data_IF_653652827259
#
_entry.id   IF_653652827259
#
_cell.length_a   1.000
_cell.length_b   1.000
_cell.length_c   1.000
_cell.angle_alpha   90.00
_cell.angle_beta   90.00
_cell.angle_gamma   90.00
#
_symmetry.space_group_name_H-M   'P 1'
#
loop_
_entity.id
_entity.type
_entity.pdbx_description
1 polymer ?
#
# COMPACT_ATOMS: atom_id res chain seq x y z
N UNK A 1 21.37 -56.21 5.96
CA UNK A 1 20.85 -55.24 4.93
C UNK A 1 20.15 -53.97 5.59
N UNK A 2 21.22 -53.03 5.69
CA UNK A 2 21.02 -52.23 4.38
C UNK A 2 19.72 -51.31 4.69
N UNK A 3 20.04 -49.54 5.16
CA UNK A 3 19.66 -48.61 5.72
C UNK A 3 18.62 -48.03 4.55
N UNK A 4 17.13 -47.96 4.82
CA UNK A 4 16.73 -46.63 4.44
C UNK A 4 16.42 -45.49 4.64
N UNK A 5 17.06 -44.67 4.50
CA UNK A 5 17.67 -43.14 4.94
C UNK A 5 15.89 -42.45 4.53
N UNK A 6 15.43 -42.03 5.54
CA UNK A 6 14.54 -40.48 5.03
C UNK A 6 15.22 -39.51 4.50
N UNK A 7 14.75 -39.20 3.12
CA UNK A 7 15.56 -38.00 2.26
C UNK A 7 14.87 -36.60 3.67
N UNK A 8 15.88 -36.36 3.92
CA UNK A 8 15.42 -34.87 4.52
C UNK A 8 16.17 -33.63 4.49
N UNK A 9 17.11 -34.13 3.02
CA UNK A 9 18.01 -32.62 2.59
C UNK A 9 17.11 -32.54 1.52
N UNK A 10 16.42 -31.79 1.16
CA UNK A 10 16.60 -30.71 -0.03
C UNK A 10 15.57 -29.39 0.04
N UNK A 11 15.96 -28.83 1.11
CA UNK A 11 14.83 -27.55 1.32
C UNK A 11 15.57 -26.36 1.65
N UNK A 12 16.53 -25.94 1.50
CA UNK A 12 17.17 -24.17 1.68
C UNK A 12 17.63 -23.29 0.18
N UNK A 13 17.16 -24.13 -0.99
CA UNK A 13 17.84 -23.67 -2.04
C UNK A 13 17.00 -22.61 -2.50
N UNK A 14 15.42 -23.37 -2.08
CA UNK A 14 14.79 -22.37 -2.81
C UNK A 14 13.92 -21.06 -2.18
N UNK A 15 14.27 -20.85 -0.93
CA UNK A 15 14.02 -19.30 -0.70
C UNK A 15 14.99 -18.67 -1.01
N UNK A 16 16.18 -18.65 -0.99
CA UNK A 16 17.47 -18.03 -1.78
C UNK A 16 17.30 -17.23 -2.94
N UNK A 17 16.79 -18.26 -4.14
CA UNK A 17 16.24 -17.63 -5.05
C UNK A 17 15.61 -16.51 -5.55
N UNK A 18 14.48 -16.73 -4.82
CA UNK A 18 12.97 -15.32 -4.46
C UNK A 18 13.87 -14.23 -3.62
N UNK A 19 14.29 -14.25 -2.56
CA UNK A 19 14.79 -13.49 -1.63
C UNK A 19 15.50 -12.75 -2.80
N UNK A 20 16.75 -13.33 -3.27
CA UNK A 20 17.91 -12.73 -3.71
C UNK A 20 16.76 -11.81 -5.77
N UNK A 21 16.09 -12.26 -6.21
CA UNK A 21 15.87 -11.69 -6.94
C UNK A 21 14.65 -10.81 -6.25
N UNK A 22 14.21 -10.80 -5.20
CA UNK A 22 13.30 -9.59 -4.52
C UNK A 22 14.65 -8.29 -4.00
N UNK A 23 15.44 -8.98 -3.31
CA UNK A 23 16.39 -7.72 -2.88
C UNK A 23 17.11 -7.48 -4.06
N UNK A 24 17.60 -7.66 -5.27
CA UNK A 24 17.54 -7.42 -6.53
C UNK A 24 16.64 -5.95 -7.06
N UNK A 25 15.90 -6.65 -7.15
CA UNK A 25 14.51 -5.61 -7.52
C UNK A 25 14.64 -4.32 -6.89
N UNK A 26 14.59 -4.57 -5.52
CA UNK A 26 14.38 -3.62 -4.26
C UNK A 26 15.56 -2.87 -4.44
N UNK A 27 17.10 -3.34 -4.54
CA UNK A 27 18.07 -2.41 -5.09
C UNK A 27 17.77 -1.31 -6.46
N UNK A 28 17.44 -1.49 -7.33
CA UNK A 28 17.07 -1.11 -8.53
C UNK A 28 16.41 -0.10 -8.63
N UNK A 29 15.16 -0.26 -7.44
CA UNK A 29 13.86 1.06 -6.97
C UNK A 29 14.56 1.46 -6.54
N UNK A 30 15.23 1.52 -5.69
CA UNK A 30 15.80 2.22 -4.19
C UNK A 30 16.89 3.44 -4.82
N UNK A 31 17.57 2.79 -6.21
CA UNK A 31 18.29 3.90 -6.49
C UNK A 31 17.79 4.64 -7.92
N UNK A 32 16.55 4.08 -8.03
CA UNK A 32 15.82 5.10 -9.55
C UNK A 32 14.86 5.90 -8.58
N UNK A 33 14.54 5.59 -7.25
CA UNK A 33 13.90 6.56 -6.01
C UNK A 33 14.78 7.48 -6.27
N UNK A 34 15.79 7.19 -5.41
CA UNK A 34 16.97 8.38 -4.96
C UNK A 34 17.49 9.47 -6.20
N UNK A 35 17.68 8.55 -7.47
CA UNK A 35 17.57 9.48 -8.29
C UNK A 35 16.68 10.48 -9.03
N UNK A 36 15.53 9.75 -9.22
CA UNK A 36 14.38 10.65 -9.01
C UNK A 36 14.27 11.55 -7.83
N UNK A 37 14.00 11.28 -6.79
CA UNK A 37 13.86 12.21 -5.48
C UNK A 37 15.10 13.37 -5.72
N UNK A 38 16.10 13.15 -5.89
CA UNK A 38 17.08 14.14 -6.22
C UNK A 38 16.93 15.13 -6.89
N UNK A 39 16.06 14.63 -8.28
CA UNK A 39 16.18 15.27 -9.35
C UNK A 39 14.68 16.20 -9.01
N UNK A 40 13.83 15.95 -8.55
CA UNK A 40 12.43 16.52 -8.48
C UNK A 40 12.50 17.17 -7.37
N UNK A 41 13.03 16.65 -6.18
CA UNK A 41 12.97 17.64 -5.01
C UNK A 41 14.25 17.96 -4.32
N UNK A 42 15.27 17.60 -4.89
CA UNK A 42 16.47 18.01 -4.12
C UNK A 42 17.14 17.99 -3.43
N UNK A 43 16.28 16.41 -2.82
CA UNK A 43 16.38 15.48 -1.37
C UNK A 43 15.64 14.27 -1.93
N UNK A 44 16.54 13.03 -1.22
CA UNK A 44 15.75 11.67 -1.19
C UNK A 44 15.93 11.29 -0.03
N UNK A 45 16.06 11.57 1.31
CA UNK A 45 15.82 10.89 2.71
C UNK A 45 15.05 10.71 3.06
N UNK A 46 13.70 11.61 2.91
CA UNK A 46 12.49 10.90 3.79
C UNK A 46 11.66 10.06 2.29
N UNK A 47 11.61 10.25 1.01
CA UNK A 47 11.61 9.64 0.22
C UNK A 47 12.42 7.36 0.47
N UNK A 48 13.49 7.84 0.45
CA UNK A 48 14.04 6.22 0.57
C UNK A 48 14.20 6.16 2.11
N UNK A 49 13.88 6.75 3.43
CA UNK A 49 13.50 6.62 4.31
C UNK A 49 12.19 5.39 4.44
N UNK A 50 11.25 6.16 4.00
CA UNK A 50 10.02 5.52 3.52
C UNK A 50 9.95 3.80 3.12
N UNK A 51 10.76 4.47 1.89
CA UNK A 51 10.50 2.88 1.05
C UNK A 51 11.54 1.79 1.98
N UNK A 52 12.16 2.32 2.49
CA UNK A 52 13.63 0.87 3.21
C UNK A 52 12.50 0.75 4.98
N UNK A 53 11.74 1.30 4.90
CA UNK A 53 11.18 0.70 6.16
C UNK A 53 10.34 -0.39 5.35
N UNK A 54 9.35 0.35 4.41
CA UNK A 54 8.58 -0.68 3.93
C UNK A 54 9.17 -1.75 3.43
N UNK A 55 10.57 -1.80 2.90
CA UNK A 55 10.94 -2.89 2.67
C UNK A 55 11.03 -3.99 3.49
N UNK A 56 11.78 -3.57 4.82
CA UNK A 56 12.05 -4.07 5.98
C UNK A 56 10.85 -4.98 6.39
N UNK A 57 9.93 -4.30 5.87
CA UNK A 57 8.44 -4.90 6.10
C UNK A 57 7.93 -6.08 5.39
N UNK A 58 7.97 -5.90 4.36
CA UNK A 58 8.33 -6.39 3.47
C UNK A 58 9.04 -7.71 3.60
N UNK A 59 10.31 -8.05 3.50
CA UNK A 59 11.60 -9.00 3.80
C UNK A 59 11.38 -9.84 4.77
N UNK A 60 10.74 -9.27 6.16
CA UNK A 60 10.12 -9.70 7.29
C UNK A 60 8.95 -10.70 6.84
N UNK A 61 7.60 -10.30 6.20
CA UNK A 61 6.23 -10.98 5.32
C UNK A 61 7.32 -11.87 4.57
N UNK A 62 7.59 -11.39 3.63
CA UNK A 62 8.18 -12.78 2.53
C UNK A 62 9.21 -13.89 3.52
N UNK A 63 10.13 -13.78 3.88
CA UNK A 63 10.07 -14.76 5.41
C UNK A 63 9.37 -15.46 5.96
N UNK A 64 8.52 -15.03 6.53
CA UNK A 64 7.52 -15.58 7.20
C UNK A 64 6.58 -16.73 6.23
N UNK A 65 6.59 -16.63 4.76
CA UNK A 65 5.89 -18.08 3.82
C UNK A 65 5.32 -18.02 2.58
N UNK A 66 6.35 -17.19 1.99
CA UNK A 66 6.25 -16.95 0.57
C UNK A 66 5.92 -18.37 -0.03
N UNK A 67 5.46 -18.90 -0.84
CA UNK A 67 4.87 -20.05 -1.77
C UNK A 67 5.21 -20.44 -2.49
N UNK A 68 5.57 -19.44 -3.01
CA UNK A 68 6.23 -19.65 -4.59
C UNK A 68 7.84 -19.42 -4.86
N UNK A 69 7.99 -20.24 -5.87
CA UNK A 69 9.55 -20.34 -6.42
C UNK A 69 10.15 -19.43 -7.07
N UNK A 70 9.23 -18.28 -7.29
CA UNK A 70 9.71 -17.06 -8.01
C UNK A 70 8.70 -15.95 -7.49
N UNK A 71 9.33 -14.58 -7.66
CA UNK A 71 8.55 -13.38 -7.25
C UNK A 71 7.55 -13.24 -7.70
N UNK A 72 7.64 -13.56 -9.52
CA UNK A 72 6.19 -12.98 -10.26
C UNK A 72 6.24 -11.36 -10.63
N UNK A 73 5.54 -11.24 -11.68
CA UNK A 73 5.29 -9.92 -11.94
C UNK A 73 4.65 -9.31 -11.48
N UNK A 74 3.46 -9.92 -10.80
CA UNK A 74 2.58 -9.43 -9.74
C UNK A 74 3.07 -8.23 -8.51
N UNK A 75 4.30 -9.05 -7.58
CA UNK A 75 4.50 -8.39 -6.67
C UNK A 75 5.91 -7.41 -7.11
N UNK A 76 6.35 -7.59 -8.54
CA UNK A 76 7.26 -6.64 -9.07
C UNK A 76 6.52 -5.18 -9.06
N UNK A 77 5.39 -5.27 -9.57
CA UNK A 77 4.54 -4.19 -9.94
C UNK A 77 3.60 -3.91 -8.82
N UNK A 78 3.63 -4.20 -7.66
CA UNK A 78 3.60 -3.78 -6.17
C UNK A 78 4.56 -2.92 -5.78
N UNK A 79 5.61 -3.84 -6.14
CA UNK A 79 7.17 -3.06 -5.59
C UNK A 79 7.55 -1.64 -6.03
N UNK A 80 6.96 -1.75 -7.75
CA UNK A 80 7.07 -0.79 -8.26
C UNK A 80 6.03 0.75 -7.75
N UNK A 81 5.17 0.35 -7.29
CA UNK A 81 4.29 1.24 -7.02
C UNK A 81 4.66 1.80 -5.57
N UNK A 82 4.66 0.88 -4.84
CA UNK A 82 5.62 0.76 -3.13
C UNK A 82 6.68 2.10 -3.79
N UNK A 83 7.39 1.93 -4.16
CA UNK A 83 8.42 2.96 -4.56
C UNK A 83 7.85 4.67 -5.28
N UNK A 84 6.79 4.14 -5.60
CA UNK A 84 6.08 5.55 -6.38
C UNK A 84 5.62 5.89 -5.60
N UNK A 85 4.96 5.68 -4.07
CA UNK A 85 4.27 5.99 -3.11
C UNK A 85 5.40 6.58 -1.95
N UNK A 86 6.24 6.17 -2.18
CA UNK A 86 7.76 6.45 -1.36
C UNK A 86 8.12 7.45 -1.61
N UNK A 87 7.97 7.92 -3.40
CA UNK A 87 8.27 9.13 -4.14
C UNK A 87 7.79 10.39 -3.78
N UNK A 88 6.18 10.17 -3.57
CA UNK A 88 5.52 11.13 -3.34
C UNK A 88 5.68 11.34 -1.80
N UNK A 89 6.06 11.17 -1.09
CA UNK A 89 6.07 11.36 0.66
C UNK A 89 7.13 12.65 0.40
N UNK A 90 8.30 12.39 -0.50
CA UNK A 90 9.63 13.61 -0.99
C UNK A 90 8.72 14.75 -0.91
N UNK A 91 7.24 14.66 -1.76
CA UNK A 91 7.05 16.14 -1.99
C UNK A 91 6.25 16.64 -0.46
N UNK A 92 6.03 15.78 0.31
CA UNK A 92 5.54 16.41 1.79
C UNK A 92 6.40 17.13 2.60
N UNK A 93 7.86 17.22 2.52
CA UNK A 93 8.67 18.11 2.78
C UNK A 93 9.62 18.86 1.77
N UNK A 94 9.13 19.28 0.57
CA UNK A 94 9.66 19.87 -0.53
C UNK A 94 8.70 20.90 -0.63
N UNK A 95 9.14 22.29 -0.37
CA UNK A 95 8.09 23.32 -0.66
C UNK A 95 7.63 23.85 -1.68
N UNK A 96 8.69 23.42 -2.93
CA UNK A 96 8.12 23.64 -4.40
C UNK A 96 8.10 22.42 -4.90
N UNK A 97 7.51 21.77 -4.27
CA UNK A 97 6.76 20.73 -4.59
C UNK A 97 5.72 20.54 -5.89
N UNK A 98 5.90 20.14 -7.38
CA UNK A 98 5.09 20.28 -8.28
C UNK A 98 3.83 19.49 -8.03
N UNK A 99 2.34 20.20 -7.94
CA UNK A 99 0.89 19.38 -7.73
C UNK A 99 0.89 18.53 -8.80
N UNK A 100 1.13 19.16 -10.14
CA UNK A 100 1.41 18.28 -11.21
C UNK A 100 1.93 16.63 -11.40
N UNK A 101 2.74 16.53 -10.20
CA UNK A 101 3.99 15.44 -10.55
C UNK A 101 3.54 15.01 -9.76
N UNK A 102 2.93 15.18 -8.55
CA UNK A 102 1.93 14.50 -7.42
C UNK A 102 0.95 13.99 -7.97
N UNK A 103 -0.10 14.53 -8.35
CA UNK A 103 -1.11 13.51 -9.14
C UNK A 103 -0.96 12.55 -10.21
N UNK A 104 -0.08 13.51 -10.92
CA UNK A 104 0.56 12.24 -12.32
C UNK A 104 1.00 10.76 -11.44
N UNK A 105 1.69 11.04 -10.37
CA UNK A 105 2.56 10.11 -9.88
C UNK A 105 1.62 9.34 -8.91
N UNK A 106 0.40 9.55 -8.38
CA UNK A 106 -0.59 9.12 -7.64
C UNK A 106 -1.59 8.95 -8.76
N UNK A 107 -1.74 9.13 -9.51
CA UNK A 107 -2.65 8.68 -10.79
C UNK A 107 -1.98 7.29 -11.43
N UNK A 108 -0.52 7.08 -11.60
CA UNK A 108 -0.37 6.53 -12.41
C UNK A 108 -0.35 5.04 -10.99
N UNK A 109 0.29 5.22 -9.67
CA UNK A 109 0.69 4.22 -8.76
C UNK A 109 -0.80 3.63 -8.38
N UNK A 110 -2.05 3.79 -8.45
CA UNK A 110 -3.44 4.39 -7.96
C UNK A 110 -3.78 2.91 -10.01
N UNK A 111 -3.50 3.69 -11.22
CA UNK A 111 -4.20 2.74 -12.03
C UNK A 111 -3.21 1.77 -11.96
N UNK A 112 -2.34 1.28 -11.53
CA UNK A 112 -1.76 0.11 -11.51
C UNK A 112 -1.70 -1.03 -10.52
N UNK A 113 -2.65 -0.46 -9.56
CA UNK A 113 -3.30 -1.12 -8.64
C UNK A 113 -3.84 -2.43 -8.85
N UNK A 114 -5.08 -2.42 -10.30
CA UNK A 114 -5.31 -3.25 -10.72
C UNK A 114 -4.64 -4.39 -11.20
N UNK A 115 -3.19 -4.14 -11.95
CA UNK A 115 -2.84 -5.11 -12.74
C UNK A 115 -2.11 -6.10 -11.88
N UNK A 116 -1.53 -5.67 -10.86
CA UNK A 116 -1.21 -7.29 -9.98
C UNK A 116 -1.66 -7.71 -9.50
N UNK A 117 -3.06 -7.43 -9.03
CA UNK A 117 -3.81 -9.01 -8.76
C UNK A 117 -4.26 -9.81 -10.07
N UNK A 118 -4.03 -9.13 -11.66
CA UNK A 118 -4.93 -9.74 -12.63
C UNK A 118 -3.78 -10.59 -12.56
N UNK A 119 -2.57 -10.27 -12.94
CA UNK A 119 -0.95 -11.07 -12.92
C UNK A 119 -1.00 -11.74 -12.45
N UNK A 120 -1.12 -11.92 -10.93
CA UNK A 120 -1.46 -12.99 -10.12
C UNK A 120 -2.16 -13.86 -10.53
N UNK A 121 -3.59 -13.39 -10.63
CA UNK A 121 -4.33 -14.41 -11.24
C UNK A 121 -4.47 -15.42 -12.70
N UNK A 122 -3.37 -14.71 -13.13
CA UNK A 122 -3.51 -14.85 -14.56
C UNK A 122 -2.16 -15.95 -14.64
N UNK A 123 -0.85 -15.93 -13.90
CA UNK A 123 -0.01 -16.79 -13.64
C UNK A 123 -0.13 -17.42 -12.71
N UNK A 124 -1.33 -17.67 -11.76
CA UNK A 124 -1.20 -19.00 -10.43
C UNK A 124 -0.23 -18.52 -9.48
N UNK A 125 0.24 -17.12 -9.61
CA UNK A 125 1.00 -16.91 -8.21
C UNK A 125 -0.10 -15.52 -7.07
N UNK A 126 -0.94 -16.36 -7.03
CA UNK A 126 -1.79 -15.27 -5.76
C UNK A 126 -1.12 -15.88 -4.71
N UNK A 127 -0.63 -15.37 -3.60
CA UNK A 127 -0.26 -15.23 -1.97
C UNK A 127 -0.67 -14.60 -0.91
N UNK A 128 -0.68 -15.10 -0.13
CA UNK A 128 -1.35 -14.31 1.21
C UNK A 128 -0.33 -12.96 1.41
N UNK A 129 1.11 -13.39 0.91
CA UNK A 129 1.96 -12.11 1.01
C UNK A 129 1.90 -11.17 0.14
N UNK A 130 1.47 -11.20 -1.03
CA UNK A 130 1.37 -10.21 -2.32
C UNK A 130 0.16 -9.51 -2.02
N UNK A 131 -1.22 -10.25 -1.50
CA UNK A 131 -2.21 -9.72 -0.63
C UNK A 131 -1.86 -8.55 0.85
N UNK A 132 -0.97 -8.87 1.08
CA UNK A 132 -0.67 -7.81 2.37
C UNK A 132 0.09 -7.28 1.90
N UNK A 133 1.35 -6.99 0.74
CA UNK A 133 2.07 -6.14 0.40
C UNK A 133 1.33 -5.10 -0.46
N UNK A 134 0.36 -5.50 -1.14
CA UNK A 134 -0.97 -4.81 -1.87
C UNK A 134 -1.58 -4.17 -1.26
N UNK A 135 -2.42 -4.36 -0.15
CA UNK A 135 -3.28 -3.71 1.09
C UNK A 135 -2.09 -2.55 1.59
N UNK A 136 -1.37 -2.90 2.18
CA UNK A 136 -0.42 -2.06 2.56
C UNK A 136 -0.09 -1.01 1.55
N UNK A 137 0.05 -1.12 0.53
CA UNK A 137 0.93 -0.07 -0.89
C UNK A 137 -0.37 1.05 -0.77
N UNK A 138 -1.00 0.18 -1.28
CA UNK A 138 -2.73 0.94 -0.95
C UNK A 138 -3.10 1.78 -0.26
N UNK A 139 -3.10 1.87 0.88
CA UNK A 139 -2.92 2.05 2.33
C UNK A 139 -2.29 3.13 2.52
N UNK A 140 -0.98 2.95 2.35
CA UNK A 140 0.48 4.29 2.24
C UNK A 140 0.08 4.91 1.48
N UNK A 141 -0.19 4.63 -0.04
CA UNK A 141 -0.43 5.54 -1.11
C UNK A 141 -1.96 6.52 -0.33
N UNK A 142 -2.93 6.01 0.06
CA UNK A 142 -4.15 7.23 0.44
C UNK A 142 -3.28 7.99 1.72
N UNK A 143 -2.93 7.53 2.50
CA UNK A 143 -2.20 8.12 3.37
C UNK A 143 -1.20 9.34 3.07
N UNK A 144 -0.27 9.37 2.28
CA UNK A 144 0.39 10.22 1.48
C UNK A 144 -0.31 11.20 0.85
N UNK A 145 -1.32 10.69 0.07
CA UNK A 145 -1.97 11.44 -0.61
C UNK A 145 -2.92 12.71 0.41
N UNK A 146 -3.35 11.49 1.74
CA UNK A 146 -4.50 12.19 2.47
C UNK A 146 -3.49 13.61 3.51
N UNK A 147 -2.39 13.48 3.58
CA UNK A 147 -1.23 14.20 4.18
C UNK A 147 -0.70 15.04 3.12
N UNK A 148 -0.90 15.22 2.23
CA UNK A 148 -0.56 15.81 0.83
C UNK A 148 -1.55 17.12 1.10
N UNK A 149 -3.15 16.53 0.81
CA UNK A 149 -4.02 17.30 0.94
C UNK A 149 -4.34 18.51 1.81
N UNK A 150 -3.94 17.96 3.29
CA UNK A 150 -4.05 18.32 4.65
C UNK A 150 -2.78 19.06 4.57
N UNK A 151 -1.32 19.38 4.13
CA UNK A 151 -0.29 20.35 4.73
C UNK A 151 -0.32 21.39 3.49
N UNK A 152 -1.05 21.04 2.21
CA UNK A 152 -1.28 21.82 1.24
C UNK A 152 -2.51 22.82 1.47
N UNK A 153 -2.97 22.78 2.54
CA UNK A 153 -4.56 23.50 2.90
C UNK A 153 -5.76 23.01 1.65
N UNK A 154 -5.72 22.33 1.19
CA UNK A 154 -6.53 22.29 0.14
C UNK A 154 -8.07 21.80 1.06
N UNK A 155 -7.84 20.93 1.71
CA UNK A 155 -8.95 20.62 2.63
C UNK A 155 -8.79 20.41 4.07
N UNK A 156 -9.40 20.41 5.20
CA UNK A 156 -9.39 20.15 6.85
C UNK A 156 -8.84 18.50 7.09
N UNK A 157 -8.71 18.77 8.43
CA UNK A 157 -8.20 17.73 8.65
C UNK A 157 -9.38 16.37 8.49
N UNK A 158 -10.31 16.82 7.86
CA UNK A 158 -11.12 15.27 8.06
C UNK A 158 -10.31 14.16 7.03
N UNK A 159 -9.92 15.02 6.19
CA UNK A 159 -9.16 13.64 4.70
C UNK A 159 -8.07 12.94 5.80
N UNK A 160 -7.76 13.21 6.70
CA UNK A 160 -6.82 11.98 7.54
C UNK A 160 -8.13 10.60 7.50
N UNK A 161 -9.14 10.78 7.78
CA UNK A 161 -9.75 9.81 7.78
C UNK A 161 -9.42 8.98 6.67
N UNK A 162 -9.74 9.51 5.11
CA UNK A 162 -9.25 8.95 4.09
C UNK A 162 -8.13 8.23 3.92
N UNK A 163 -6.93 8.74 4.45
CA UNK A 163 -5.59 8.10 4.26
C UNK A 163 -5.05 7.20 5.62
N UNK A 164 -6.01 7.00 6.56
CA UNK A 164 -5.19 6.47 7.93
C UNK A 164 -6.35 6.10 8.65
N UNK A 165 -7.62 5.40 8.46
CA UNK A 165 -8.83 4.45 8.73
C UNK A 165 -8.30 3.50 8.69
N UNK A 166 -7.26 2.59 7.77
CA UNK A 166 -6.71 1.14 8.04
C UNK A 166 -6.13 1.60 9.23
N UNK A 167 -4.91 2.63 9.37
CA UNK A 167 -4.21 2.29 10.66
C UNK A 167 -4.48 2.82 11.85
N UNK A 168 -5.83 3.62 12.18
CA UNK A 168 -6.70 3.36 13.26
C UNK A 168 -7.27 2.03 13.26
N UNK A 169 -7.74 1.15 12.33
CA UNK A 169 -8.43 0.05 12.29
C UNK A 169 -7.23 -1.06 13.09
N UNK A 170 -6.06 -1.34 13.03
CA UNK A 170 -5.08 -1.65 13.25
C UNK A 170 -4.25 -1.54 14.58
N UNK A 171 -4.14 -0.10 15.04
CA UNK A 171 -4.43 0.63 16.43
C UNK A 171 -5.64 -0.04 17.24
N UNK A 172 -6.57 -0.19 16.94
CA UNK A 172 -7.85 -0.20 17.75
C UNK A 172 -7.79 -1.93 17.94
N UNK A 173 -7.50 -2.63 16.68
CA UNK A 173 -7.13 -4.13 17.06
C UNK A 173 -6.09 -4.62 17.89
N UNK A 174 -5.59 -3.96 18.28
CA UNK A 174 -4.44 -3.74 19.44
C UNK A 174 -4.86 -4.00 20.98
N UNK A 175 -5.94 -3.52 20.95
CA UNK A 175 -6.53 -3.19 22.40
C UNK A 175 -7.74 -3.97 22.64
N UNK A 176 -8.17 -4.40 21.26
CA UNK A 176 -9.86 -5.03 20.88
C UNK A 176 -9.02 -6.59 20.21
N UNK A 177 -8.93 -7.17 20.80
CA UNK A 177 -8.65 -8.52 19.73
C UNK A 177 -9.63 -9.09 19.39
N UNK A 178 -10.87 -8.89 19.40
CA UNK A 178 -11.90 -9.48 18.63
C UNK A 178 -11.87 -9.13 16.97
N UNK A 179 -11.00 -8.02 16.84
CA UNK A 179 -10.96 -6.54 15.52
C UNK A 179 -9.92 -7.42 14.91
N UNK A 180 -9.11 -8.97 15.20
CA UNK A 180 -8.09 -9.38 14.98
C UNK A 180 -8.71 -10.31 13.70
N UNK A 181 -9.77 -10.55 14.23
CA UNK A 181 -10.55 -12.18 13.71
C UNK A 181 -10.42 -11.46 11.41
N UNK A 182 -10.24 -12.82 11.32
CA UNK A 182 -10.43 -12.41 9.43
C UNK A 182 -11.73 -12.07 9.26
N UNK A 183 -11.90 -10.86 8.70
CA UNK A 183 -12.73 -10.58 7.67
C UNK A 183 -13.45 -10.69 6.28
N UNK A 184 -14.91 -11.40 6.07
CA UNK A 184 -14.85 -12.56 4.86
C UNK A 184 -14.94 -11.33 3.64
N UNK A 185 -14.21 -11.99 2.09
CA UNK A 185 -14.48 -10.86 1.35
C UNK A 185 -15.24 -10.06 1.19
N UNK A 186 -15.54 -8.97 0.70
CA UNK A 186 -16.62 -7.80 0.67
C UNK A 186 -16.51 -7.19 -0.63
N UNK A 187 -17.23 -7.55 -1.61
CA UNK A 187 -17.18 -6.56 -3.17
C UNK A 187 -17.43 -5.19 -2.55
N UNK A 188 -17.80 -5.06 -1.34
CA UNK A 188 -18.46 -3.36 -0.60
C UNK A 188 -16.46 -2.52 -0.42
N UNK A 189 -16.12 -3.54 0.34
CA UNK A 189 -14.85 -2.59 0.95
C UNK A 189 -13.78 -2.55 -0.58
N UNK A 190 -13.34 -3.44 -1.02
CA UNK A 190 -12.66 -3.22 -2.19
C UNK A 190 -13.46 -2.13 -3.35
N UNK A 191 -14.84 -1.96 -3.53
CA UNK A 191 -15.26 -0.36 -3.87
C UNK A 191 -15.15 0.57 -3.09
N UNK A 192 -15.22 0.68 -2.14
CA UNK A 192 -15.14 1.72 -1.43
C UNK A 192 -13.87 2.40 -1.12
N UNK A 193 -13.05 1.45 -1.08
CA UNK A 193 -11.12 1.62 -1.25
C UNK A 193 -10.95 2.59 -2.25
N UNK A 194 -11.83 1.96 -3.59
CA UNK A 194 -11.38 2.88 -5.13
C UNK A 194 -12.28 3.98 -4.83
N UNK A 195 -13.21 3.96 -4.57
CA UNK A 195 -13.87 5.62 -4.15
C UNK A 195 -12.73 6.26 -3.09
N UNK A 196 -12.46 5.41 -2.43
CA UNK A 196 -11.73 6.81 -0.99
C UNK A 196 -10.68 7.33 -2.16
N UNK A 197 -9.61 6.47 -2.76
CA UNK A 197 -8.50 6.89 -3.49
C UNK A 197 -8.48 7.81 -4.47
N UNK A 198 -10.05 7.35 -5.04
CA UNK A 198 -10.65 8.50 -6.40
C UNK A 198 -11.30 9.37 -6.05
N UNK A 199 -11.63 9.72 -4.98
CA UNK A 199 -11.87 10.63 -4.35
C UNK A 199 -10.44 11.60 -3.70
N UNK A 200 -9.63 11.23 -2.95
CA UNK A 200 -8.16 11.74 -2.93
C UNK A 200 -7.43 12.27 -4.26
N UNK A 201 -7.18 11.26 -5.17
CA UNK A 201 -7.21 11.84 -6.64
C UNK A 201 -7.98 13.33 -7.00
N UNK A 202 -9.08 13.24 -6.80
CA UNK A 202 -9.75 14.33 -7.09
C UNK A 202 -9.77 15.66 -6.33
N UNK A 203 -8.90 15.54 -5.16
CA UNK A 203 -8.48 17.09 -4.18
C UNK A 203 -7.26 16.98 -4.55
N UNK A 204 -6.71 16.23 -4.89
CA UNK A 204 -5.16 16.79 -5.57
C UNK A 204 -4.89 16.99 -7.12
N UNK A 205 -6.27 16.96 -7.70
CA UNK A 205 -5.92 17.48 -8.71
C UNK A 205 -5.75 19.21 -8.91
N UNK A 206 -5.00 19.33 -10.02
CA UNK A 206 -4.91 20.99 -9.48
C UNK A 206 -5.99 21.49 -10.24
N UNK A 207 -6.75 21.39 -10.89
CA UNK A 207 -7.86 22.12 -11.52
C UNK A 207 -9.16 21.66 -10.63
N UNK A 208 -9.02 20.76 -9.48
CA UNK A 208 -10.74 20.75 -8.80
C UNK A 208 -10.74 22.17 -8.02
N UNK A 209 -12.41 22.44 -8.93
CA UNK A 209 -13.04 23.55 -8.07
C UNK A 209 -13.14 23.47 -6.51
N UNK A 210 -12.89 24.70 -6.13
CA UNK A 210 -13.41 24.93 -4.62
C UNK A 210 -14.52 24.27 -4.16
N UNK A 211 -15.40 24.29 -4.88
CA UNK A 211 -16.58 24.31 -4.51
C UNK A 211 -16.94 22.39 -4.41
N UNK A 212 -16.03 21.79 -5.04
CA UNK A 212 -15.93 20.59 -4.51
C UNK A 212 -15.40 19.87 -3.86
N UNK A 213 -14.50 20.25 -3.29
CA UNK A 213 -13.36 20.19 -2.37
C UNK A 213 -14.29 19.61 -0.80
N UNK A 214 -15.12 20.53 -0.17
CA UNK A 214 -16.23 20.13 0.95
C UNK A 214 -16.45 18.93 0.78
N UNK A 215 -17.76 18.74 0.13
CA UNK A 215 -18.50 17.85 -0.67
C UNK A 215 -17.77 16.55 -0.96
N UNK A 216 -16.83 16.19 -1.73
CA UNK A 216 -16.12 15.04 -2.07
C UNK A 216 -15.66 14.21 -0.48
N UNK A 217 -14.47 15.45 -0.03
CA UNK A 217 -13.76 15.12 1.15
C UNK A 217 -14.72 14.05 2.64
N UNK A 218 -16.45 15.30 2.26
CA UNK A 218 -16.90 15.03 3.59
C UNK A 218 -17.79 13.55 3.50
N UNK A 219 -18.07 13.47 1.86
CA UNK A 219 -19.14 11.64 1.32
C UNK A 219 -17.99 11.07 1.13
N UNK A 220 -17.11 11.17 1.01
CA UNK A 220 -16.01 10.11 0.83
C UNK A 220 -15.46 9.62 2.60
N UNK A 221 -15.22 10.33 3.47
CA UNK A 221 -15.16 10.74 4.45
C UNK A 221 -16.17 9.61 5.56
N UNK A 222 -17.27 10.02 4.58
CA UNK A 222 -18.64 9.53 5.74
C UNK A 222 -18.84 7.79 5.39
N UNK A 223 -18.82 7.74 3.77
CA UNK A 223 -18.81 6.36 2.88
C UNK A 223 -17.88 5.31 3.64
N UNK A 224 -16.44 5.90 4.08
CA UNK A 224 -15.53 5.15 4.73
C UNK A 224 -15.55 4.42 5.88
N UNK A 225 -16.20 5.12 6.58
CA UNK A 225 -16.63 5.18 8.23
C UNK A 225 -17.45 4.81 8.32
N UNK A 226 -18.69 4.54 7.61
CA UNK A 226 -19.69 3.63 7.44
C UNK A 226 -19.20 2.51 7.67
N UNK A 227 -18.39 2.31 6.29
CA UNK A 227 -17.63 0.44 5.75
C UNK A 227 -17.43 0.37 7.17
N UNK A 228 -16.38 0.92 7.93
CA UNK A 228 -15.31 0.25 8.61
C UNK A 228 -15.98 -0.08 10.03
N UNK A 229 -17.04 0.48 10.12
CA UNK A 229 -18.37 0.65 11.25
C UNK A 229 -18.93 -0.60 11.15
N UNK A 230 -19.51 -0.92 9.86
CA UNK A 230 -20.21 -2.40 9.18
C UNK A 230 -19.21 -3.24 9.96
N UNK A 231 -17.54 -3.60 9.25
CA UNK A 231 -16.79 -4.69 9.55
C UNK A 231 -16.58 -4.49 11.53
N UNK A 232 -16.17 -3.18 11.88
CA UNK A 232 -15.80 -3.51 13.58
C UNK A 232 -17.84 -4.29 14.33
N UNK A 233 -18.60 -3.78 14.30
CA UNK A 233 -19.41 -4.17 14.53
C UNK A 233 -20.14 -5.84 14.20
N UNK A 234 -19.98 -6.10 12.72
CA UNK A 234 -19.81 -7.51 12.89
C UNK A 234 -18.68 -8.19 13.52
N UNK A 235 -17.62 -7.70 13.35
CA UNK A 235 -16.62 -8.51 14.60
C UNK A 235 -17.05 -8.46 16.15
N UNK A 236 -17.66 -7.47 16.69
CA UNK A 236 -18.03 -7.52 18.25
C UNK A 236 -19.12 -8.62 18.10
N UNK A 237 -19.90 -8.23 17.48
CA UNK A 237 -20.89 -9.11 17.91
C UNK A 237 -20.88 -10.58 17.10
N UNK A 238 -19.58 -11.08 16.70
CA UNK A 238 -19.30 -12.69 16.74
C UNK A 238 -18.56 -12.85 17.83
N UNK A 239 -17.66 -11.83 17.91
CA UNK A 239 -16.83 -11.94 19.43
C UNK A 239 -17.84 -12.21 21.02
N UNK A 240 -19.10 -11.76 20.91
CA UNK A 240 -19.81 -11.55 22.00
C UNK A 240 -20.55 -13.05 21.89
#
# INVERSE_FOLDING_TARGET
MLRSTPHLFDQPRHGRSVLGGFLGVSALLALALVVASQLVFGQALVPFAAFAIAMTLAVFGLAQGYPHRVLGACNVVTLVRLAMVAFLSGALVAPDASEWVFFGVASLAFALDGLDGWLARRSGLVSDFGARLDMETDAALGAVIATWVLVSGTAGAEVLVLGFMRYAFLAAAFFVPALRAPLPQAFRRKAICVVQIAALLILVFPLTPGTLVVPVSVAAALLLTWSFLIDTVWLLRRAA
#
